data_IF_363531973226
#
_entry.id   IF_363531973226
#
_cell.length_a   1.000
_cell.length_b   1.000
_cell.length_c   1.000
_cell.angle_alpha   90.00
_cell.angle_beta   90.00
_cell.angle_gamma   90.00
#
_symmetry.space_group_name_H-M   'P 1'
#
loop_
_entity.id
_entity.type
_entity.pdbx_description
1 polymer ?
#
# COMPACT_ATOMS: atom_id res chain seq x y z
N UNK A 1 14.21 -14.40 -5.95
CA UNK A 1 15.10 -13.00 -6.27
C UNK A 1 13.91 -11.96 -5.34
N UNK A 2 15.01 -10.82 -5.11
CA UNK A 2 14.12 -9.59 -4.86
C UNK A 2 13.70 -8.89 -6.13
N UNK A 3 12.49 -8.21 -5.63
CA UNK A 3 12.24 -7.73 -6.63
C UNK A 3 12.86 -6.76 -7.02
N UNK A 4 12.77 -6.68 -8.75
CA UNK A 4 13.77 -5.25 -9.03
C UNK A 4 13.30 -4.12 -8.77
N UNK A 5 14.30 -2.99 -9.10
CA UNK A 5 14.58 -1.63 -8.12
C UNK A 5 13.26 -1.03 -8.88
N UNK A 6 13.24 -1.00 -10.02
CA UNK A 6 11.76 -0.68 -10.76
C UNK A 6 10.43 -0.86 -10.34
N UNK A 7 10.65 -2.19 -10.17
CA UNK A 7 9.15 -2.89 -9.84
C UNK A 7 8.99 -2.19 -8.00
N UNK A 8 9.94 -2.02 -7.47
CA UNK A 8 9.96 -1.23 -6.41
C UNK A 8 9.43 0.50 -6.20
N UNK A 9 10.41 0.87 -7.13
CA UNK A 9 9.03 2.53 -7.69
C UNK A 9 8.00 2.55 -8.30
N UNK A 10 7.31 1.43 -8.21
CA UNK A 10 5.76 1.52 -8.74
C UNK A 10 4.72 1.43 -7.34
N UNK A 11 5.52 1.10 -6.28
CA UNK A 11 4.86 1.07 -5.16
C UNK A 11 4.61 2.71 -4.28
N UNK A 12 5.80 2.96 -4.75
CA UNK A 12 6.51 4.58 -4.71
C UNK A 12 4.93 5.37 -5.76
N UNK A 13 5.31 5.32 -6.58
CA UNK A 13 4.79 6.07 -7.66
C UNK A 13 2.96 5.56 -7.42
N UNK A 14 2.43 4.46 -6.87
CA UNK A 14 1.08 4.25 -6.62
C UNK A 14 0.67 5.29 -5.25
N UNK A 15 1.50 5.55 -4.41
CA UNK A 15 1.45 6.77 -3.23
C UNK A 15 1.34 7.60 -3.69
N UNK A 16 2.10 8.19 -5.02
CA UNK A 16 2.75 9.81 -5.12
C UNK A 16 0.96 10.00 -6.70
N UNK A 17 0.51 9.07 -7.18
CA UNK A 17 -0.25 8.92 -7.55
C UNK A 17 -2.04 9.27 -6.86
N UNK A 18 -1.95 8.62 -5.66
CA UNK A 18 -2.72 8.81 -4.72
C UNK A 18 -3.00 10.08 -4.23
N UNK A 19 -1.24 10.53 -3.56
CA UNK A 19 -1.26 11.82 -3.24
C UNK A 19 -1.74 13.02 -3.77
N UNK A 20 -1.71 12.90 -5.71
CA UNK A 20 -1.85 13.78 -6.24
C UNK A 20 -3.33 13.65 -6.55
N UNK A 21 -3.86 12.94 -6.13
CA UNK A 21 -5.12 12.82 -6.73
C UNK A 21 -6.63 12.28 -5.35
N UNK A 22 -7.06 13.64 -4.36
CA UNK A 22 -7.85 13.82 -3.88
C UNK A 22 -9.35 12.50 -3.80
N UNK A 23 -9.27 12.43 -4.83
CA UNK A 23 -10.46 11.67 -4.89
C UNK A 23 -10.29 10.22 -5.23
N UNK A 24 -9.52 9.99 -5.33
CA UNK A 24 -8.90 8.86 -4.92
C UNK A 24 -8.97 8.64 -3.45
N UNK A 25 -8.04 9.33 -2.71
CA UNK A 25 -7.99 9.00 -1.09
C UNK A 25 -9.14 9.36 -0.98
N UNK A 26 -10.36 9.91 -1.24
CA UNK A 26 -11.83 9.35 -0.70
C UNK A 26 -12.41 7.96 -0.91
N UNK A 27 -12.15 7.83 -2.05
CA UNK A 27 -12.56 6.56 -2.78
C UNK A 27 -11.87 5.42 -1.67
N UNK A 28 -10.61 5.89 -1.34
CA UNK A 28 -9.46 4.50 -0.37
C UNK A 28 -10.26 4.56 0.44
N UNK A 29 -10.75 5.39 1.73
CA UNK A 29 -11.74 5.56 3.02
C UNK A 29 -13.15 5.26 2.53
N UNK A 30 -13.67 4.70 1.36
CA UNK A 30 -14.91 4.82 1.61
C UNK A 30 -14.55 3.14 1.38
N UNK A 31 -13.69 2.26 0.80
CA UNK A 31 -13.42 0.68 0.70
C UNK A 31 -13.36 0.00 2.44
N UNK A 32 -14.14 -1.09 1.90
CA UNK A 32 -14.24 -1.61 3.24
C UNK A 32 -13.94 -2.89 3.01
N UNK A 33 -13.69 -3.80 2.20
CA UNK A 33 -13.87 -5.16 1.50
C UNK A 33 -12.45 -5.32 0.46
N UNK A 34 -12.10 -6.22 0.84
CA UNK A 34 -10.70 -6.66 -0.10
C UNK A 34 -10.85 -6.26 -1.86
N UNK A 35 -12.18 -6.94 -2.20
CA UNK A 35 -12.54 -6.92 -3.16
C UNK A 35 -12.42 -5.49 -3.87
N UNK A 36 -13.34 -4.36 -2.92
CA UNK A 36 -13.00 -2.98 -3.59
C UNK A 36 -12.13 -2.46 -3.87
N UNK A 37 -10.43 -3.10 -2.80
CA UNK A 37 -9.33 -2.96 -3.03
C UNK A 37 -9.06 -3.33 -4.17
N UNK A 38 -9.37 -4.40 -4.18
CA UNK A 38 -8.41 -5.19 -5.57
C UNK A 38 -8.67 -4.20 -6.90
N UNK A 39 -10.19 -3.94 -7.06
CA UNK A 39 -10.55 -3.31 -7.97
C UNK A 39 -9.84 -1.71 -7.99
N UNK A 40 -9.79 -1.44 -6.86
CA UNK A 40 -9.00 0.08 -6.84
C UNK A 40 -7.64 0.35 -7.31
N UNK A 41 -6.99 -0.71 -6.54
CA UNK A 41 -5.51 -1.03 -6.59
C UNK A 41 -5.18 -1.37 -8.43
N UNK A 42 -6.13 -2.25 -8.86
CA UNK A 42 -5.98 -2.78 -10.42
C UNK A 42 -6.02 -1.54 -11.40
N UNK A 43 -7.29 -0.70 -10.60
CA UNK A 43 -7.63 0.68 -11.68
C UNK A 43 -6.42 1.56 -11.73
N UNK A 44 -5.50 1.55 -11.04
CA UNK A 44 -4.13 2.83 -10.53
C UNK A 44 -2.70 2.39 -11.08
N UNK A 45 -2.57 0.78 -10.75
CA UNK A 45 -1.72 0.39 -11.11
C UNK A 45 -1.64 -1.21 -11.23
N UNK A 46 -1.49 -1.90 -12.47
CA UNK A 46 -1.66 -3.43 -12.29
C UNK A 46 -0.55 -3.74 -12.32
N UNK A 47 0.49 -3.09 -12.11
CA UNK A 47 1.90 -4.41 -11.58
C UNK A 47 2.06 -4.73 -10.02
N UNK A 48 1.25 -4.04 -9.13
CA UNK A 48 0.64 -4.25 -7.75
C UNK A 48 0.38 -6.09 -7.93
N UNK A 49 0.79 -6.72 -7.71
CA UNK A 49 0.29 -8.34 -7.77
C UNK A 49 -0.56 -8.94 -6.60
N UNK A 50 0.14 -8.61 -5.30
CA UNK A 50 -0.06 -8.96 -4.04
C UNK A 50 -0.99 -7.80 -3.28
N UNK A 51 -1.55 -8.26 -2.27
CA UNK A 51 -2.62 -7.27 -1.50
C UNK A 51 -3.39 -7.99 -0.30
N UNK A 52 -3.28 -7.22 0.89
CA UNK A 52 -3.99 -8.32 1.89
C UNK A 52 -4.27 -7.12 2.76
N UNK A 53 -6.36 -7.39 2.87
CA UNK A 53 -6.35 -6.66 4.30
C UNK A 53 -5.68 -6.83 5.61
N UNK A 54 -5.65 -6.12 6.52
CA UNK A 54 -4.54 -6.37 7.82
C UNK A 54 -5.27 -5.63 8.89
N UNK A 55 -5.25 -6.56 9.90
CA UNK A 55 -6.28 -5.59 11.30
C UNK A 55 -4.98 -4.54 11.62
N UNK A 56 -6.18 -3.89 12.18
CA UNK A 56 -5.32 -2.35 13.00
C UNK A 56 -4.04 -2.99 13.86
N UNK A 57 -4.23 -3.59 14.37
CA UNK A 57 -3.24 -4.34 15.40
C UNK A 57 -1.71 -4.79 14.72
N UNK A 58 -1.94 -5.55 13.36
CA UNK A 58 -0.95 -5.71 12.00
C UNK A 58 -0.68 -4.53 11.79
N UNK A 59 -1.22 -3.69 11.49
CA UNK A 59 -1.28 -2.17 10.82
C UNK A 59 -0.43 -1.25 11.86
N UNK A 60 -0.63 -1.37 13.13
CA UNK A 60 0.00 -0.49 14.09
C UNK A 60 1.54 -0.97 14.45
N UNK A 61 1.75 -2.19 14.69
CA UNK A 61 2.66 -3.29 14.56
C UNK A 61 4.36 -2.68 14.19
N UNK A 62 4.84 -2.45 15.04
CA UNK A 62 6.38 -1.96 14.63
C UNK A 62 6.84 -2.65 13.04
N UNK A 63 7.58 -1.85 12.36
CA UNK A 63 7.64 -2.54 11.70
C UNK A 63 9.64 -3.12 11.67
N UNK A 64 9.78 -4.43 11.14
CA UNK A 64 11.47 -4.44 11.16
C UNK A 64 12.13 -3.21 10.41
N UNK A 65 11.82 -3.00 9.13
CA UNK A 65 12.78 -2.06 8.27
C UNK A 65 11.77 -1.39 7.82
N UNK A 66 11.79 -0.24 7.92
CA UNK A 66 11.10 1.36 7.53
C UNK A 66 11.84 1.84 6.16
N UNK A 67 11.66 1.64 5.55
CA UNK A 67 11.93 2.08 3.94
C UNK A 67 11.51 3.47 3.90
N UNK A 68 9.98 3.72 3.84
CA UNK A 68 9.67 5.45 3.74
C UNK A 68 8.41 4.69 4.60
N UNK A 69 7.63 6.62 5.15
CA UNK A 69 6.69 6.25 5.40
C UNK A 69 6.14 8.45 5.22
N UNK A 70 4.86 8.11 5.38
CA UNK A 70 4.00 9.37 5.46
C UNK A 70 2.77 9.60 5.65
N UNK A 71 1.81 10.62 5.53
CA UNK A 71 0.56 10.84 5.55
C UNK A 71 0.08 11.39 4.40
N UNK A 72 -0.89 11.12 3.62
CA UNK A 72 -1.74 11.91 2.67
C UNK A 72 -3.04 12.60 3.47
N UNK A 73 -3.31 13.96 2.51
CA UNK A 73 -4.06 14.53 2.86
C UNK A 73 -5.11 14.23 3.66
N UNK A 74 -6.10 13.05 3.21
CA UNK A 74 -6.71 12.44 3.67
C UNK A 74 -6.60 11.71 4.84
N UNK A 75 -5.95 12.06 5.81
CA UNK A 75 -5.45 11.45 7.18
C UNK A 75 -5.32 9.99 7.00
N UNK A 76 -4.74 9.69 5.69
CA UNK A 76 -3.89 8.29 5.59
C UNK A 76 -2.86 8.07 5.84
N UNK A 77 -2.48 7.53 7.02
CA UNK A 77 -0.38 6.92 7.13
C UNK A 77 -0.42 5.89 5.96
N UNK A 78 0.61 5.69 5.40
CA UNK A 78 1.21 4.76 4.98
C UNK A 78 2.63 5.14 4.98
N UNK A 79 3.27 3.55 4.83
CA UNK A 79 4.87 3.00 5.57
C UNK A 79 5.21 2.13 4.06
N UNK A 80 5.90 2.47 3.60
CA UNK A 80 6.75 1.21 2.50
C UNK A 80 8.01 0.58 3.64
N UNK A 81 7.62 -0.82 3.70
CA UNK A 81 8.37 -1.75 4.44
C UNK A 81 8.90 -2.61 3.90
N UNK A 82 10.19 -3.00 4.15
CA UNK A 82 11.33 -3.94 3.01
C UNK A 82 11.24 -4.93 4.07
N UNK A 83 10.59 -6.44 4.09
CA UNK A 83 10.68 -7.52 4.50
C UNK A 83 12.11 -8.24 4.63
N UNK A 84 12.77 -8.34 6.09
CA UNK A 84 14.34 -9.18 5.71
C UNK A 84 14.11 -10.54 4.81
N UNK A 85 14.70 -10.28 3.54
CA UNK A 85 14.57 -11.72 2.27
C UNK A 85 13.22 -11.29 2.03
N UNK A 86 12.62 -10.23 1.82
CA UNK A 86 10.99 -10.25 1.04
C UNK A 86 10.86 -9.27 0.12
N UNK A 87 9.79 -9.20 -0.20
CA UNK A 87 9.49 -8.08 -0.86
C UNK A 87 9.03 -7.33 -0.16
N UNK A 88 9.39 -5.70 -1.06
CA UNK A 88 8.88 -4.80 -0.50
C UNK A 88 6.88 -4.47 0.03
N UNK A 89 6.72 -3.73 0.82
CA UNK A 89 5.16 -3.93 1.34
C UNK A 89 4.96 -2.48 1.89
N UNK A 90 4.12 -1.76 1.17
CA UNK A 90 3.12 -0.65 1.09
C UNK A 90 2.31 -1.28 2.23
N UNK A 91 1.98 -0.38 3.48
CA UNK A 91 0.61 -0.68 4.01
C UNK A 91 0.19 0.69 4.38
N UNK A 92 -1.37 0.72 4.22
CA UNK A 92 -2.01 2.06 4.36
C UNK A 92 -2.99 2.24 5.23
N UNK A 93 -2.95 2.73 6.39
CA UNK A 93 -4.12 2.79 7.69
C UNK A 93 -5.13 4.07 6.80
N UNK A 94 -6.62 3.10 6.99
CA UNK A 94 -7.21 3.85 6.22
C UNK A 94 -8.15 3.73 7.52
N UNK A 95 -9.46 4.69 7.35
CA UNK A 95 -10.74 5.11 8.28
C UNK A 95 -11.22 4.27 8.51
N UNK A 96 -11.70 2.79 7.53
CA UNK A 96 -12.46 1.90 7.90
C UNK A 96 -11.59 0.42 7.65
N UNK A 97 -10.61 0.61 7.00
CA UNK A 97 -9.73 -0.86 6.84
C UNK A 97 -8.09 -0.36 6.69
N UNK A 98 -7.62 -1.37 6.90
CA UNK A 98 -5.94 -1.34 7.07
C UNK A 98 -5.73 -2.87 5.81
N UNK A 99 -5.10 -2.19 5.17
CA UNK A 99 -4.12 -2.98 4.10
C UNK A 99 -2.57 -2.96 3.95
N UNK A 100 -2.41 -3.84 3.05
CA UNK A 100 -0.91 -3.75 2.52
C UNK A 100 -0.94 -4.38 1.23
N UNK A 101 -0.12 -3.82 0.12
CA UNK A 101 0.11 -4.41 -1.01
C UNK A 101 1.81 -4.49 -1.04
N UNK A 102 1.87 -5.49 -1.99
CA UNK A 102 3.53 -5.88 -2.36
C UNK A 102 3.24 -6.42 -3.87
N UNK A 103 4.56 -6.50 -4.01
CA UNK A 103 4.79 -7.34 -5.26
C UNK A 103 5.83 -8.22 -5.22
N UNK A 104 5.20 -9.40 -5.82
CA UNK A 104 6.01 -10.70 -5.91
C UNK A 104 6.84 -10.73 -6.87
N UNK A 105 7.95 -11.06 -6.46
CA UNK A 105 8.92 -11.40 -7.52
C UNK A 105 8.39 -12.94 -8.39
N UNK A 106 8.19 -12.69 -9.05
CA UNK A 106 8.03 -13.80 -9.94
C UNK A 106 9.32 -13.71 -10.44
#
# INVERSE_FOLDING_TARGET
>A
MPASPEREKSLSLFVDGIRDNPSLQNNLNLINDAAGLKAFVDGIDSSITGMALIPLEQATSPPKITVDSGILEANIPWRLLRCPGGPLVLQMICSKINFALWIESC
#
